data_IF_046786399376
#
_entry.id   IF_046786399376
#
_cell.length_a   1.000
_cell.length_b   1.000
_cell.length_c   1.000
_cell.angle_alpha   90.00
_cell.angle_beta   90.00
_cell.angle_gamma   90.00
#
_symmetry.space_group_name_H-M   'P 1'
#
loop_
_entity.id
_entity.type
_entity.pdbx_description
1 polymer ?
#
# COMPACT_ATOMS: atom_id res chain seq x y z
N UNK A 1 -1.83 -33.20 13.96
CA UNK A 1 -2.52 -32.68 12.83
C UNK A 1 -3.01 -31.94 12.51
N UNK A 2 -2.94 -30.00 12.86
CA UNK A 2 -3.94 -29.19 13.02
C UNK A 2 -3.92 -28.30 11.36
N UNK A 3 -5.38 -28.68 11.60
CA UNK A 3 -5.86 -27.75 10.18
C UNK A 3 -5.09 -26.05 10.24
N UNK A 4 -3.91 -25.95 9.82
CA UNK A 4 -3.94 -25.04 8.89
C UNK A 4 -5.06 -24.43 8.28
N UNK A 5 -5.71 -23.51 8.70
CA UNK A 5 -6.77 -22.44 8.35
C UNK A 5 -6.31 -22.44 6.75
N UNK A 6 -6.92 -23.22 5.83
CA UNK A 6 -6.88 -22.78 4.14
C UNK A 6 -7.41 -21.83 3.63
N UNK A 7 -6.77 -20.50 3.35
CA UNK A 7 -6.95 -19.28 2.45
C UNK A 7 -8.10 -19.36 1.89
N UNK A 8 -8.41 -18.61 1.53
CA UNK A 8 -9.82 -18.93 0.70
C UNK A 8 -9.35 -18.68 -0.48
N UNK A 9 -9.93 -18.99 -1.37
CA UNK A 9 -9.84 -18.84 -2.80
C UNK A 9 -10.47 -17.41 -3.01
N UNK A 10 -9.71 -16.72 -3.77
CA UNK A 10 -10.58 -15.22 -3.64
C UNK A 10 -10.30 -15.20 -5.67
N UNK A 11 -11.60 -14.03 -5.72
CA UNK A 11 -11.04 -14.00 -6.74
C UNK A 11 -11.19 -12.25 -7.06
N UNK A 12 -10.49 -11.86 -7.72
CA UNK A 12 -9.95 -9.73 -7.30
C UNK A 12 -9.81 -10.09 -8.98
N UNK A 13 -10.56 -8.47 -9.70
CA UNK A 13 -10.42 -7.74 -10.68
C UNK A 13 -9.32 -6.85 -10.82
N UNK A 14 -8.06 -6.87 -11.60
CA UNK A 14 -7.17 -6.28 -11.65
C UNK A 14 -7.54 -5.32 -12.79
N UNK A 15 -7.30 -4.13 -12.88
CA UNK A 15 -7.99 -3.33 -13.93
C UNK A 15 -6.26 -2.42 -14.72
N UNK A 16 -6.20 -2.62 -16.01
CA UNK A 16 -4.53 -2.43 -16.43
C UNK A 16 -4.83 -0.98 -17.03
N UNK A 17 -3.47 -0.46 -16.89
CA UNK A 17 -3.10 0.99 -17.17
C UNK A 17 -4.07 1.29 -18.61
N UNK A 18 -4.50 2.83 -18.16
CA UNK A 18 -5.07 3.13 -19.46
C UNK A 18 -6.26 3.24 -20.40
N UNK A 19 -6.99 1.66 -20.64
CA UNK A 19 -7.59 1.23 -21.07
C UNK A 19 -9.17 0.60 -20.61
N UNK A 20 -8.79 0.60 -19.60
CA UNK A 20 -10.12 0.25 -18.88
C UNK A 20 -10.55 -0.98 -18.84
N UNK A 21 -9.58 -1.97 -19.21
CA UNK A 21 -9.92 -3.26 -19.16
C UNK A 21 -9.82 -4.24 -18.01
N UNK A 22 -10.69 -4.60 -17.17
CA UNK A 22 -10.76 -5.39 -16.02
C UNK A 22 -10.56 -7.08 -16.46
N UNK A 23 -9.65 -7.34 -15.71
CA UNK A 23 -9.06 -8.52 -15.78
C UNK A 23 -9.78 -9.13 -14.51
N UNK A 24 -10.38 -10.24 -14.52
CA UNK A 24 -11.17 -11.14 -13.34
C UNK A 24 -9.55 -12.21 -13.43
N UNK A 25 -9.51 -12.59 -12.14
CA UNK A 25 -8.54 -13.56 -11.41
C UNK A 25 -8.80 -14.05 -10.69
N UNK A 26 -8.16 -15.30 -9.92
CA UNK A 26 -8.49 -16.13 -9.16
C UNK A 26 -7.60 -16.76 -8.65
N UNK A 27 -7.16 -16.78 -7.44
CA UNK A 27 -5.60 -16.79 -6.64
C UNK A 27 -5.82 -16.77 -4.96
N UNK A 28 -4.87 -17.36 -4.38
CA UNK A 28 -4.50 -16.49 -2.95
C UNK A 28 -4.36 -15.76 -2.26
N UNK A 29 -4.55 -15.58 -1.32
CA UNK A 29 -4.12 -14.00 -0.70
C UNK A 29 -2.59 -13.80 -0.79
N UNK A 30 -1.38 -14.34 -0.85
CA UNK A 30 -0.30 -14.12 -1.90
C UNK A 30 -0.30 -13.70 -2.96
N UNK A 31 -1.23 -14.16 -3.99
CA UNK A 31 -1.16 -13.72 -5.05
C UNK A 31 -1.84 -12.69 -5.35
N UNK A 32 -3.10 -11.85 -4.39
CA UNK A 32 -3.53 -10.96 -3.77
C UNK A 32 -2.57 -9.74 -3.78
N UNK A 33 -2.14 -9.92 -2.47
CA UNK A 33 -1.14 -9.03 -1.99
C UNK A 33 0.21 -8.79 -2.92
N UNK A 34 0.51 -9.60 -4.05
CA UNK A 34 1.67 -9.09 -4.85
C UNK A 34 0.81 -8.20 -6.43
N UNK A 35 -0.47 -9.09 -6.49
CA UNK A 35 -0.99 -8.08 -7.36
C UNK A 35 -1.26 -6.45 -6.98
N UNK A 36 -1.68 -6.33 -5.82
CA UNK A 36 -1.60 -5.03 -5.14
C UNK A 36 -0.46 -3.99 -5.29
N UNK A 37 -0.54 -2.83 -6.12
CA UNK A 37 0.45 -2.19 -6.73
C UNK A 37 1.14 -1.41 -5.54
N UNK A 38 2.70 -1.48 -5.25
CA UNK A 38 3.42 -0.58 -4.77
C UNK A 38 3.57 -1.02 -2.54
N UNK A 39 3.04 -2.29 -2.53
CA UNK A 39 2.47 -2.84 -1.38
C UNK A 39 4.05 -3.35 -0.48
N UNK A 40 5.04 -3.99 -1.85
CA UNK A 40 6.11 -4.22 -1.31
C UNK A 40 7.19 -3.32 -1.47
N UNK A 41 7.30 -1.98 -0.89
CA UNK A 41 8.08 -0.87 -0.82
C UNK A 41 9.56 -1.62 -0.36
N UNK A 42 10.64 -0.92 -1.11
CA UNK A 42 11.82 -1.89 -1.41
C UNK A 42 11.80 -3.05 -0.78
N UNK A 43 10.87 -4.27 -1.63
CA UNK A 43 10.70 -5.53 -1.28
C UNK A 43 10.67 -5.89 0.41
N UNK A 44 10.00 -5.01 1.43
CA UNK A 44 9.76 -5.59 2.18
C UNK A 44 8.08 -5.98 2.36
N UNK A 45 8.00 -7.02 3.46
CA UNK A 45 6.23 -7.65 3.15
C UNK A 45 5.73 -7.03 4.27
N UNK A 46 4.62 -6.20 4.24
CA UNK A 46 4.04 -5.34 5.20
C UNK A 46 3.57 -5.97 6.83
N UNK A 47 3.20 -5.70 7.71
CA UNK A 47 2.84 -6.75 8.94
C UNK A 47 1.22 -6.80 9.04
N UNK A 48 0.91 -7.88 10.03
CA UNK A 48 -0.51 -8.02 10.42
C UNK A 48 -1.47 -6.89 10.13
N UNK A 49 -1.10 -6.28 10.65
CA UNK A 49 -2.04 -4.75 10.71
C UNK A 49 -2.37 -4.11 9.35
N UNK A 50 -0.91 -3.86 8.78
CA UNK A 50 -1.18 -3.15 7.57
C UNK A 50 -2.20 -4.16 6.60
N UNK A 51 -1.26 -5.25 6.39
CA UNK A 51 -1.98 -6.16 4.92
C UNK A 51 -3.96 -6.00 5.89
N UNK A 52 -4.11 -6.43 6.91
CA UNK A 52 -5.57 -6.19 7.19
C UNK A 52 -6.21 -4.92 7.32
N UNK A 53 -5.57 -3.86 7.14
CA UNK A 53 -5.95 -3.06 7.00
C UNK A 53 -6.21 -2.78 5.62
N UNK A 54 -5.33 -2.65 4.53
CA UNK A 54 -5.37 -3.01 2.89
C UNK A 54 -6.46 -4.11 2.90
N UNK A 55 -6.66 -5.52 2.90
CA UNK A 55 -7.50 -6.33 2.79
C UNK A 55 -9.47 -6.15 3.48
N UNK A 56 -8.94 -5.13 3.93
CA UNK A 56 -10.97 -4.81 4.86
C UNK A 56 -11.33 -3.33 3.90
N UNK A 57 -10.32 -2.73 2.69
CA UNK A 57 -10.61 -1.75 1.81
C UNK A 57 -11.16 -2.18 1.21
N UNK A 58 -11.09 -3.33 0.44
CA UNK A 58 -11.69 -4.53 -1.07
C UNK A 58 -10.88 -3.82 -2.07
N UNK A 59 -10.10 -2.83 -1.95
CA UNK A 59 -9.09 -2.01 -3.48
C UNK A 59 -8.50 -1.24 -3.11
N UNK A 60 -7.36 -1.49 -3.93
CA UNK A 60 -6.53 -0.50 -3.87
C UNK A 60 -6.14 0.32 -5.41
N UNK A 61 -6.48 1.84 -5.38
CA UNK A 61 -6.00 2.36 -6.32
C UNK A 61 -4.71 3.40 -6.53
N UNK A 62 -3.84 3.11 -8.06
CA UNK A 62 -2.93 3.45 -8.06
C UNK A 62 -2.96 4.65 -9.37
N UNK A 63 -3.72 5.08 -9.49
CA UNK A 63 -4.08 6.24 -10.68
C UNK A 63 -3.81 5.44 -11.85
N UNK A 64 -2.63 6.28 -12.62
CA UNK A 64 -2.00 5.58 -13.85
C UNK A 64 -1.94 4.60 -13.90
N UNK A 65 -1.45 4.03 -13.00
CA UNK A 65 -0.67 2.61 -12.50
C UNK A 65 -1.84 1.71 -12.45
N UNK A 66 -2.66 2.07 -12.44
CA UNK A 66 -4.41 0.69 -12.50
C UNK A 66 -4.83 0.78 -11.09
N UNK A 67 -5.42 -0.43 -11.19
CA UNK A 67 -5.54 -0.68 -9.76
C UNK A 67 -6.15 -2.19 -9.73
N UNK A 68 -7.01 -2.67 -8.21
CA UNK A 68 -7.10 -3.68 -8.37
C UNK A 68 -8.27 -3.96 -7.11
N UNK A 69 -9.78 -4.74 -7.48
CA UNK A 69 -10.44 -4.44 -6.56
C UNK A 69 -11.13 -5.77 -6.16
N UNK A 70 -11.48 -6.56 -4.61
CA UNK A 70 -11.46 -7.50 -4.45
C UNK A 70 -12.51 -7.72 -3.25
N UNK A 71 -13.35 -9.00 -2.19
CA UNK A 71 -14.52 -8.87 -1.35
C UNK A 71 -13.58 -8.51 -0.37
N UNK A 72 -13.93 -7.92 0.64
CA UNK A 72 -13.11 -7.10 1.74
C UNK A 72 -12.90 -8.72 2.71
N UNK A 73 -11.64 -8.90 3.39
CA UNK A 73 -11.60 -9.25 4.68
C UNK A 73 -10.68 -9.34 5.35
N UNK A 74 -10.35 -10.37 6.50
CA UNK A 74 -9.15 -10.04 7.31
C UNK A 74 -9.02 -11.76 7.13
N UNK A 75 -7.31 -11.21 8.31
CA UNK A 75 -6.54 -12.38 8.24
C UNK A 75 -6.21 -13.15 9.32
N UNK A 76 -6.01 -14.14 10.27
CA UNK A 76 -5.32 -13.91 11.54
C UNK A 76 -3.79 -13.75 11.48
N UNK A 77 -3.05 -14.42 12.47
CA UNK A 77 -1.95 -14.12 12.57
C UNK A 77 -1.06 -15.27 12.44
N UNK A 78 -1.74 -16.70 12.27
CA UNK A 78 -1.52 -17.75 11.74
C UNK A 78 -1.34 -17.56 10.16
N UNK A 79 -2.36 -17.31 10.17
CA UNK A 79 -2.54 -16.97 8.39
C UNK A 79 -1.78 -15.99 8.28
N UNK A 80 -1.19 -15.07 8.35
CA UNK A 80 -0.32 -13.94 7.77
C UNK A 80 0.75 -14.60 7.95
N UNK A 81 1.47 -15.45 8.76
CA UNK A 81 2.98 -16.37 9.20
C UNK A 81 2.80 -17.09 7.53
N UNK A 82 1.43 -17.75 7.13
CA UNK A 82 1.71 -18.83 5.98
C UNK A 82 1.94 -17.82 5.01
N UNK A 83 1.45 -16.37 5.02
CA UNK A 83 1.23 -15.78 3.68
C UNK A 83 2.69 -15.14 3.46
N UNK A 84 3.42 -14.76 4.69
CA UNK A 84 4.50 -14.25 4.73
C UNK A 84 5.35 -15.51 4.32
N UNK A 85 5.86 -16.68 4.45
CA UNK A 85 6.68 -17.61 4.25
C UNK A 85 6.42 -17.55 2.63
N UNK A 86 5.60 -17.73 1.95
CA UNK A 86 5.08 -18.23 0.76
C UNK A 86 5.48 -16.89 0.34
N UNK A 87 5.24 -15.56 0.41
CA UNK A 87 5.27 -14.49 -0.60
C UNK A 87 7.14 -14.65 -0.06
N UNK A 88 7.94 -14.66 0.53
CA UNK A 88 9.49 -14.25 1.10
C UNK A 88 9.98 -16.11 0.28
N UNK A 89 9.33 -17.12 -0.32
CA UNK A 89 9.18 -18.16 -1.10
C UNK A 89 8.85 -17.93 -2.67
N UNK A 90 8.57 -17.15 -2.97
CA UNK A 90 8.35 -17.03 -3.99
C UNK A 90 8.79 -15.21 -5.01
N UNK A 91 8.53 -14.61 -3.91
CA UNK A 91 9.88 -12.66 -3.70
C UNK A 91 8.29 -12.08 -4.67
N UNK A 92 8.44 -11.12 -5.41
CA UNK A 92 7.61 -10.10 -6.23
C UNK A 92 8.75 -9.52 -7.56
N UNK A 93 8.05 -9.95 -8.22
CA UNK A 93 8.12 -9.09 -9.63
C UNK A 93 9.86 -9.37 -10.31
N UNK A 94 10.86 -10.86 -9.79
CA UNK A 94 11.51 -11.64 -9.73
C UNK A 94 12.44 -10.75 -8.61
N UNK A 95 12.16 -10.11 -7.61
CA UNK A 95 12.78 -9.54 -6.64
C UNK A 95 12.47 -10.27 -5.17
N UNK A 96 13.24 -10.82 -4.46
CA UNK A 96 13.21 -11.39 -3.37
C UNK A 96 12.78 -10.42 -2.36
N UNK A 97 11.39 -10.99 -1.10
CA UNK A 97 10.68 -10.42 -0.07
C UNK A 97 11.39 -11.18 0.95
N UNK A 98 11.35 -9.85 2.18
CA UNK A 98 11.68 -10.14 3.04
C UNK A 98 10.62 -9.12 4.16
N UNK A 99 10.59 -10.47 5.20
CA UNK A 99 10.00 -9.78 6.67
C UNK A 99 10.85 -9.36 7.59
N UNK A 100 9.96 -7.75 7.96
CA UNK A 100 11.32 -7.39 9.76
C UNK A 100 9.80 -7.36 10.24
N UNK A 101 9.69 -7.11 11.72
CA UNK A 101 8.65 -6.78 12.45
C UNK A 101 9.05 -4.90 12.62
N UNK A 102 7.91 -4.61 12.61
CA UNK A 102 8.22 -3.03 12.18
C UNK A 102 7.50 -2.63 13.91
N UNK A 103 8.04 -1.21 14.38
CA UNK A 103 7.13 -0.99 15.53
C UNK A 103 5.73 -1.07 15.33
N UNK A 104 4.88 -0.78 16.31
CA UNK A 104 3.64 -1.45 17.20
C UNK A 104 2.73 0.24 16.10
N UNK A 105 3.48 1.19 15.98
CA UNK A 105 2.78 2.43 15.47
C UNK A 105 2.77 2.25 14.08
N UNK A 106 2.89 1.54 13.27
CA UNK A 106 2.71 0.45 12.06
C UNK A 106 1.27 0.44 11.63
N UNK A 107 0.77 0.83 11.42
CA UNK A 107 -0.40 0.41 11.49
C UNK A 107 -1.34 0.41 9.99
N UNK A 108 -0.93 1.55 9.30
CA UNK A 108 -1.86 1.68 7.51
C UNK A 108 -0.24 1.56 6.85
N UNK A 109 -0.83 1.64 5.45
CA UNK A 109 0.26 1.35 4.33
C UNK A 109 1.08 2.39 4.39
N UNK A 110 0.48 4.36 4.75
CA UNK A 110 1.29 4.59 4.42
C UNK A 110 2.90 4.82 5.71
N UNK A 111 2.04 4.64 7.12
CA UNK A 111 3.33 4.05 8.36
C UNK A 111 4.10 3.53 7.36
N UNK A 112 3.61 1.95 6.72
CA UNK A 112 4.53 1.00 6.77
C UNK A 112 5.53 1.71 5.75
N UNK A 113 4.89 2.55 4.70
CA UNK A 113 6.43 3.30 3.81
C UNK A 113 7.11 4.17 4.44
N UNK A 114 6.87 4.67 5.09
CA UNK A 114 7.52 5.68 6.32
C UNK A 114 8.94 4.92 6.89
N UNK A 115 8.86 3.44 7.59
CA UNK A 115 9.34 2.89 8.07
C UNK A 115 10.26 1.82 7.21
N UNK A 116 9.52 1.67 6.09
CA UNK A 116 10.49 0.84 4.98
C UNK A 116 11.81 1.73 4.53
N UNK A 117 11.33 3.22 4.35
CA UNK A 117 12.00 4.36 4.01
C UNK A 117 13.33 4.41 5.11
N UNK A 118 12.82 4.66 6.17
CA UNK A 118 14.08 4.62 7.45
C UNK A 118 14.46 3.94 7.03
N UNK A 119 14.44 2.09 7.24
CA UNK A 119 14.96 1.27 7.33
C UNK A 119 16.21 0.99 6.51
N UNK A 120 15.44 1.14 5.00
CA UNK A 120 16.22 1.20 3.57
C UNK A 120 17.31 2.10 3.56
N UNK A 121 16.74 3.51 3.66
CA UNK A 121 17.49 4.46 3.22
C UNK A 121 18.45 5.21 4.14
N UNK A 122 17.90 5.09 5.70
CA UNK A 122 17.75 6.53 6.99
C UNK A 122 17.02 7.45 6.91
N UNK A 123 15.73 7.37 5.79
CA UNK A 123 15.14 8.49 5.95
C UNK A 123 14.42 8.81 7.30
N UNK A 124 14.43 10.34 7.78
CA UNK A 124 13.67 10.49 9.28
C UNK A 124 12.84 10.30 9.26
N UNK A 125 12.28 9.35 10.32
CA UNK A 125 10.77 9.25 10.47
C UNK A 125 9.48 9.96 10.87
N UNK A 126 10.52 10.81 11.60
CA UNK A 126 9.37 11.96 11.85
C UNK A 126 9.06 13.52 10.73
N UNK A 127 10.15 13.67 10.19
CA UNK A 127 9.64 14.40 8.94
C UNK A 127 8.60 13.76 7.95
N UNK A 128 9.65 12.50 7.91
CA UNK A 128 8.71 11.59 6.69
C UNK A 128 6.90 10.93 7.29
N UNK A 129 6.97 11.12 8.14
CA UNK A 129 5.55 10.79 8.95
C UNK A 129 4.64 11.98 8.80
N UNK A 130 5.18 13.49 9.23
CA UNK A 130 4.77 14.56 8.92
C UNK A 130 4.21 14.59 7.48
N UNK A 131 4.76 14.64 6.48
CA UNK A 131 4.73 14.88 5.51
C UNK A 131 3.39 13.97 4.30
N UNK A 132 3.72 12.87 5.10
CA UNK A 132 2.66 11.86 4.67
C UNK A 132 1.54 12.11 5.33
N UNK A 133 1.33 12.84 6.88
CA UNK A 133 -0.05 12.88 7.26
C UNK A 133 -0.68 14.40 6.66
N UNK A 134 0.34 15.02 6.16
CA UNK A 134 -0.06 16.55 5.75
C UNK A 134 -0.64 16.07 3.96
N UNK A 135 -0.08 14.72 3.89
CA UNK A 135 -0.16 14.47 2.11
C UNK A 135 -1.57 13.80 2.29
N UNK A 136 -2.26 13.42 2.99
CA UNK A 136 -3.47 11.78 2.96
C UNK A 136 -4.61 13.47 4.10
N UNK A 137 -3.84 14.43 4.56
CA UNK A 137 -5.31 15.25 5.11
C UNK A 137 -5.50 15.98 3.86
N UNK A 138 -4.37 16.98 2.91
CA UNK A 138 -4.65 17.68 1.75
C UNK A 138 -5.51 16.79 0.37
N UNK A 139 -5.11 15.47 0.08
CA UNK A 139 -5.94 14.70 -0.68
C UNK A 139 -7.28 14.50 -0.12
N UNK A 140 -7.77 13.91 1.35
CA UNK A 140 -9.51 14.12 1.60
C UNK A 140 -9.59 14.88 1.62
N UNK A 141 -9.28 16.53 1.57
CA UNK A 141 -10.04 17.28 1.46
C UNK A 141 -10.41 17.99 0.20
N UNK A 142 -9.17 17.60 -1.01
CA UNK A 142 -9.28 17.16 -2.34
C UNK A 142 -10.13 16.42 -2.98
N UNK A 143 -10.80 15.07 -2.42
CA UNK A 143 -11.60 13.98 -2.68
C UNK A 143 -13.04 14.98 -2.06
N UNK A 144 -13.03 15.15 -0.97
CA UNK A 144 -14.21 16.03 -0.88
C UNK A 144 -15.01 17.04 -1.32
N UNK A 145 -13.69 18.14 -1.88
CA UNK A 145 -13.61 18.94 -2.78
C UNK A 145 -14.74 18.84 -4.22
N UNK A 146 -14.05 17.54 -4.65
CA UNK A 146 -14.58 16.93 -5.99
C UNK A 146 -16.41 16.59 -6.04
N UNK A 147 -16.16 15.99 -4.99
CA UNK A 147 -17.55 15.42 -4.73
C UNK A 147 -18.77 16.44 -4.37
N UNK A 148 -18.52 17.85 -4.16
CA UNK A 148 -19.01 18.82 -3.46
C UNK A 148 -19.59 19.53 -5.10
N UNK A 149 -18.16 19.24 -6.43
CA UNK A 149 -18.37 20.17 -7.66
C UNK A 149 -17.30 21.15 -7.42
N UNK A 150 -16.99 21.69 -6.04
CA UNK A 150 -15.91 22.76 -5.94
C UNK A 150 -14.48 22.51 -6.64
N UNK A 151 -14.53 23.31 -8.00
CA UNK A 151 -13.23 23.06 -8.79
C UNK A 151 -12.07 23.81 -8.04
N UNK A 152 -12.52 25.12 -7.99
CA UNK A 152 -11.56 26.32 -7.15
C UNK A 152 -10.75 25.32 -6.09
N UNK A 153 -11.41 25.40 -5.00
CA UNK A 153 -10.48 24.09 -3.61
C UNK A 153 -10.51 22.91 -4.03
N UNK A 154 -10.69 21.89 -5.19
CA UNK A 154 -9.79 20.88 -5.70
C UNK A 154 -8.97 21.49 -6.61
N UNK A 155 -8.80 22.32 -7.24
CA UNK A 155 -7.19 22.84 -7.95
C UNK A 155 -6.07 23.17 -6.42
N UNK A 156 -6.72 23.91 -5.57
CA UNK A 156 -6.06 24.72 -4.62
C UNK A 156 -5.30 23.44 -3.94
N UNK A 157 -6.10 22.41 -3.72
CA UNK A 157 -5.35 21.72 -2.97
C UNK A 157 -4.28 20.30 -3.79
N UNK A 158 -4.68 20.26 -5.24
CA UNK A 158 -3.69 19.31 -5.71
C UNK A 158 -2.86 20.71 -5.90
N UNK A 159 -2.59 21.90 -6.12
CA UNK A 159 -1.37 22.60 -6.16
C UNK A 159 -0.61 22.36 -4.89
N UNK A 160 -1.41 22.20 -3.66
CA UNK A 160 -1.02 21.84 -2.30
C UNK A 160 0.09 20.36 -1.55
N UNK A 161 -0.84 19.30 -2.71
CA UNK A 161 -0.30 18.35 -2.60
C UNK A 161 1.11 18.24 -3.60
N UNK A 162 0.68 18.73 -4.69
CA UNK A 162 2.04 19.07 -5.89
C UNK A 162 3.54 19.59 -4.59
N UNK A 163 3.42 20.57 -3.98
CA UNK A 163 4.06 21.58 -3.04
C UNK A 163 4.72 20.37 -2.01
N UNK A 164 3.76 19.47 -1.29
CA UNK A 164 4.09 18.63 -0.73
C UNK A 164 5.02 17.40 -1.12
N UNK A 165 4.93 16.47 -1.99
CA UNK A 165 5.44 16.08 -2.75
C UNK A 165 6.52 16.31 -3.33
N UNK A 166 6.85 17.35 -3.95
CA UNK A 166 8.28 18.05 -4.13
C UNK A 166 8.72 17.86 -2.60
N UNK A 167 8.69 18.28 -1.93
CA UNK A 167 9.15 18.32 -0.53
C UNK A 167 9.56 16.80 0.24
N UNK A 168 8.57 16.19 -0.12
CA UNK A 168 9.40 14.78 0.05
C UNK A 168 9.78 14.10 -0.32
N UNK A 169 9.71 14.10 -1.53
CA UNK A 169 10.91 14.20 -2.82
C UNK A 169 12.35 14.31 -2.46
N UNK A 170 12.23 15.85 -2.13
CA UNK A 170 13.51 16.66 -1.65
C UNK A 170 14.27 15.76 -0.63
N UNK A 171 13.24 15.10 0.75
CA UNK A 171 13.80 14.35 1.99
C UNK A 171 14.19 13.68 1.26
N UNK A 172 13.29 12.01 0.63
CA UNK A 172 13.89 11.04 0.47
C UNK A 172 14.95 10.92 -0.56
N UNK A 173 15.37 11.97 -1.35
CA UNK A 173 16.44 11.88 -2.24
C UNK A 173 18.03 12.53 -1.72
N UNK A 174 17.76 13.08 -0.38
CA UNK A 174 18.54 13.74 0.38
C UNK A 174 19.74 12.28 1.36
N UNK A 175 18.53 11.47 1.67
CA UNK A 175 19.33 9.78 1.97
C UNK A 175 19.45 8.90 1.26
N UNK A 176 18.91 8.55 -0.22
CA UNK A 176 18.85 7.99 -1.46
C UNK A 176 20.33 7.63 -2.03
N UNK A 177 21.16 9.11 -1.67
CA UNK A 177 22.41 9.09 -2.49
C UNK A 177 23.72 7.67 -2.31
#
# INVERSE_FOLDING_TARGET
>A
MREVDQLPDLTFSVFSMGCGDEHKRRGSAAELLQAIPYLFSDGYIPPLAVVNNVLSSGKADAGMSGGIEWAPFRVSEAQHAAIVERLMASGSLGKPLQYQEPPAWVTTQSEFMVWVAFVSHGVPIQENLKLTKEMEEINTLMIASEERGDEASRVGYLLQLNDLSMQWSDLVSTYRG
#
